data_IF_714858981481
#
_entry.id   IF_714858981481
#
_cell.length_a   1.000
_cell.length_b   1.000
_cell.length_c   1.000
_cell.angle_alpha   90.00
_cell.angle_beta   90.00
_cell.angle_gamma   90.00
#
_symmetry.space_group_name_H-M   'P 1'
#
loop_
_entity.id
_entity.type
_entity.pdbx_description
1 polymer ?
#
# COMPACT_ATOMS: atom_id res chain seq x y z
N UNK A 1 5.77 -1.47 8.27
CA UNK A 1 7.03 -0.43 8.37
C UNK A 1 7.96 -1.90 9.36
N UNK A 2 9.38 -1.30 9.63
CA UNK A 2 10.29 -2.41 9.79
C UNK A 2 9.94 -3.06 10.75
N UNK A 3 9.17 -2.21 11.82
CA UNK A 3 9.02 -3.24 13.06
C UNK A 3 8.02 -4.44 13.08
N UNK A 4 7.19 -4.68 12.14
CA UNK A 4 6.63 -5.86 12.18
C UNK A 4 6.94 -6.79 11.74
N UNK A 5 8.16 -6.42 10.72
CA UNK A 5 9.03 -7.98 9.97
C UNK A 5 10.14 -8.89 11.70
N UNK A 6 10.14 -7.66 12.15
CA UNK A 6 10.75 -8.43 13.75
C UNK A 6 9.82 -9.54 14.01
N UNK A 7 8.26 -8.86 14.77
CA UNK A 7 7.57 -9.81 14.83
C UNK A 7 7.18 -11.28 14.21
N UNK A 8 7.09 -10.93 12.93
CA UNK A 8 7.06 -12.34 12.34
C UNK A 8 8.03 -13.46 12.63
N UNK A 9 9.55 -12.82 12.85
CA UNK A 9 10.83 -13.98 12.84
C UNK A 9 10.77 -14.52 14.64
N UNK A 10 10.43 -13.60 15.02
CA UNK A 10 9.85 -13.71 16.81
C UNK A 10 9.08 -14.91 17.13
N UNK A 11 7.93 -14.66 16.32
CA UNK A 11 6.81 -15.78 16.09
C UNK A 11 6.97 -17.00 15.69
N UNK A 12 8.26 -16.95 14.32
CA UNK A 12 9.09 -18.38 13.98
C UNK A 12 9.77 -19.34 14.80
N UNK A 13 10.24 -18.44 16.03
CA UNK A 13 11.35 -18.89 17.17
C UNK A 13 10.40 -19.43 18.58
N UNK A 14 9.10 -18.87 18.74
CA UNK A 14 9.13 -19.11 20.08
C UNK A 14 8.40 -20.35 20.49
N UNK A 15 8.11 -21.57 19.10
CA UNK A 15 7.67 -22.67 19.20
C UNK A 15 5.50 -21.83 19.67
N UNK A 16 5.07 -21.20 19.41
CA UNK A 16 3.61 -20.24 19.87
C UNK A 16 3.01 -21.07 18.43
N UNK A 17 3.76 -20.98 17.36
CA UNK A 17 3.20 -21.29 15.61
C UNK A 17 2.75 -22.84 16.22
N UNK A 18 3.19 -23.67 16.44
CA UNK A 18 2.76 -24.99 15.85
C UNK A 18 1.76 -25.14 17.36
N UNK A 19 1.44 -24.26 18.23
CA UNK A 19 0.05 -24.69 19.12
C UNK A 19 -0.76 -23.95 18.21
N UNK A 20 -0.68 -22.56 17.75
CA UNK A 20 -2.19 -22.05 17.02
C UNK A 20 -2.26 -22.89 15.29
N UNK A 21 -1.69 -24.05 15.16
CA UNK A 21 -1.89 -24.70 14.32
C UNK A 21 -2.81 -25.98 14.74
N UNK A 22 -2.84 -26.41 15.86
CA UNK A 22 -4.05 -27.54 15.90
C UNK A 22 -5.13 -26.92 16.24
N UNK A 23 -5.78 -25.61 16.06
CA UNK A 23 -6.83 -25.28 15.69
C UNK A 23 -7.42 -24.53 14.41
N UNK A 24 -8.33 -25.21 13.92
CA UNK A 24 -9.05 -24.91 12.54
C UNK A 24 -9.13 -23.25 12.09
N UNK A 25 -7.66 -22.87 12.08
CA UNK A 25 -7.81 -21.50 11.93
C UNK A 25 -7.45 -21.21 9.77
N UNK A 26 -8.63 -20.92 10.18
CA UNK A 26 -8.28 -20.36 8.26
C UNK A 26 -7.49 -19.36 8.29
N UNK A 27 -6.68 -19.82 6.93
CA UNK A 27 -5.40 -19.17 6.74
C UNK A 27 -5.65 -17.43 6.27
N UNK A 28 -7.04 -17.41 5.92
CA UNK A 28 -7.22 -16.26 5.31
C UNK A 28 -7.53 -15.48 6.60
N UNK A 29 -8.01 -15.62 7.46
CA UNK A 29 -7.86 -14.60 8.75
C UNK A 29 -6.54 -14.34 9.54
N UNK A 30 -5.51 -14.65 9.35
CA UNK A 30 -4.23 -14.18 9.36
C UNK A 30 -3.79 -13.09 8.33
N UNK A 31 -4.16 -13.10 7.29
CA UNK A 31 -3.67 -12.25 6.22
C UNK A 31 -4.56 -11.01 6.29
N UNK A 32 -6.37 -11.25 5.95
CA UNK A 32 -7.04 -10.26 6.78
C UNK A 32 -6.95 -9.25 7.88
N UNK A 33 -6.59 -10.23 8.74
CA UNK A 33 -6.13 -9.18 9.69
C UNK A 33 -4.51 -8.28 9.84
N UNK A 34 -3.50 -8.50 9.31
CA UNK A 34 -2.99 -7.91 8.88
C UNK A 34 -2.88 -6.70 7.55
N UNK A 35 -3.87 -6.96 6.83
CA UNK A 35 -4.43 -6.06 5.94
C UNK A 35 -5.15 -5.01 6.32
N UNK A 36 -5.91 -4.96 7.08
CA UNK A 36 -7.15 -4.35 7.79
C UNK A 36 -5.92 -3.70 8.94
N UNK A 37 -5.03 -4.02 9.54
CA UNK A 37 -4.02 -3.73 10.37
C UNK A 37 -3.08 -2.51 9.28
N UNK A 38 -2.77 -3.00 8.59
CA UNK A 38 -2.26 -1.74 8.01
C UNK A 38 -3.34 -0.58 7.20
N UNK A 39 -4.17 -0.86 6.30
CA UNK A 39 -5.18 -0.04 6.10
C UNK A 39 -5.81 1.05 7.38
N UNK A 40 -5.79 0.57 8.90
CA UNK A 40 -6.05 1.74 10.11
C UNK A 40 -4.90 1.97 10.14
N UNK A 41 -3.61 1.88 9.99
CA UNK A 41 -2.38 2.63 10.17
C UNK A 41 -2.55 3.33 9.72
N UNK A 42 -2.21 3.73 7.60
CA UNK A 42 -2.94 4.36 6.80
C UNK A 42 -3.58 5.27 7.37
N UNK A 43 -4.24 5.03 8.10
CA UNK A 43 -5.98 5.82 8.15
C UNK A 43 -5.95 7.03 8.87
N UNK A 44 -5.20 6.13 10.33
CA UNK A 44 -4.78 6.96 11.32
C UNK A 44 -3.52 8.07 11.16
N UNK A 45 -2.48 7.50 10.40
CA UNK A 45 -1.39 8.39 10.11
C UNK A 45 -1.90 9.46 9.07
N UNK A 46 -3.25 9.34 8.40
CA UNK A 46 -3.41 10.72 7.53
C UNK A 46 -4.62 11.29 8.04
N UNK A 47 -4.82 11.29 9.00
CA UNK A 47 -5.69 11.66 10.17
C UNK A 47 -4.86 12.48 10.59
N UNK A 48 -3.72 12.18 10.86
CA UNK A 48 -2.93 12.96 11.51
C UNK A 48 -2.21 14.07 11.26
N UNK A 49 -1.80 13.41 9.97
CA UNK A 49 -1.04 14.39 9.09
C UNK A 49 -1.85 15.66 8.53
N UNK A 50 -3.07 15.06 8.15
CA UNK A 50 -4.14 16.24 7.99
C UNK A 50 -4.67 17.31 8.72
N UNK A 51 -5.05 16.78 10.06
CA UNK A 51 -5.24 17.61 11.41
C UNK A 51 -4.10 18.79 11.77
N UNK A 52 -3.06 18.09 11.63
CA UNK A 52 -1.71 19.22 11.58
C UNK A 52 -1.45 20.22 10.32
N UNK A 53 -1.95 19.91 9.01
CA UNK A 53 -1.90 20.80 7.64
C UNK A 53 -3.20 21.28 7.95
N UNK A 54 -4.02 21.14 8.30
CA UNK A 54 -5.13 21.93 8.61
C UNK A 54 -4.78 23.07 10.02
N UNK A 55 -4.25 22.72 10.92
CA UNK A 55 -3.37 23.35 11.74
C UNK A 55 -2.88 24.84 10.94
N UNK A 56 -2.23 24.14 10.19
CA UNK A 56 -1.05 24.92 9.53
C UNK A 56 -2.04 26.35 8.41
N UNK A 57 -2.81 25.69 8.02
CA UNK A 57 -3.92 26.55 7.69
C UNK A 57 -4.18 26.34 6.16
N UNK A 58 -4.56 24.57 5.94
CA UNK A 58 -4.89 23.91 4.98
C UNK A 58 -6.30 24.21 4.48
N UNK A 59 -7.00 24.40 3.38
CA UNK A 59 -8.33 24.58 3.35
C UNK A 59 -8.89 23.91 2.52
N UNK A 60 -9.63 23.22 2.08
CA UNK A 60 -10.13 22.07 1.50
C UNK A 60 -11.45 23.24 0.48
N UNK A 61 -10.76 23.71 -0.89
CA UNK A 61 -11.49 23.97 -1.53
C UNK A 61 -12.79 23.07 -1.73
N UNK A 62 -12.98 22.41 -1.96
CA UNK A 62 -14.65 21.06 -2.07
C UNK A 62 -15.61 20.78 -1.48
N UNK A 63 -14.88 21.69 -0.15
CA UNK A 63 -15.87 21.09 1.33
C UNK A 63 -15.14 19.39 2.10
N UNK A 64 -16.12 19.43 2.76
CA UNK A 64 -16.54 18.44 3.85
C UNK A 64 -16.00 17.07 3.31
N UNK A 65 -16.67 16.74 2.21
CA UNK A 65 -16.91 15.39 1.30
C UNK A 65 -15.49 15.25 0.79
N UNK A 66 -14.69 16.38 0.21
CA UNK A 66 -13.27 15.91 -0.21
C UNK A 66 -12.07 15.99 0.77
N UNK A 67 -12.34 16.58 1.88
CA UNK A 67 -11.79 15.84 2.80
C UNK A 67 -11.83 14.46 3.45
N UNK A 68 -12.76 13.48 3.49
CA UNK A 68 -13.46 12.64 3.69
C UNK A 68 -12.72 11.70 2.42
N UNK A 69 -13.29 11.69 1.14
CA UNK A 69 -12.27 11.20 -0.04
C UNK A 69 -10.54 11.37 0.29
N UNK A 70 -10.58 12.64 0.60
CA UNK A 70 -8.61 12.59 1.31
C UNK A 70 -8.29 11.24 1.80
N UNK A 71 -8.99 11.49 3.08
CA UNK A 71 -8.41 10.36 4.15
C UNK A 71 -8.73 8.98 4.07
N UNK A 72 -9.34 8.77 2.30
CA UNK A 72 -9.54 7.06 2.34
C UNK A 72 -8.75 6.58 1.19
N UNK A 73 -7.95 7.86 0.24
CA UNK A 73 -7.16 7.29 -0.91
C UNK A 73 -5.95 6.57 -0.30
N UNK A 74 -4.97 6.97 0.38
CA UNK A 74 -4.05 6.46 1.35
C UNK A 74 -4.51 4.68 1.81
N UNK A 75 -5.70 4.34 2.51
CA UNK A 75 -5.71 3.32 2.69
C UNK A 75 -6.22 2.51 1.57
N UNK A 76 -6.96 3.08 0.49
CA UNK A 76 -7.23 2.08 -0.61
C UNK A 76 -5.65 1.82 -1.40
N UNK A 77 -4.95 3.03 -1.71
CA UNK A 77 -3.24 2.83 -2.12
C UNK A 77 -2.49 1.40 -1.20
N UNK A 78 -2.69 1.44 0.01
CA UNK A 78 -2.05 0.41 0.79
C UNK A 78 -2.28 -0.84 0.91
N UNK A 79 -3.61 -0.85 0.35
CA UNK A 79 -4.15 -2.31 0.51
C UNK A 79 -3.60 -3.22 -1.02
N UNK A 80 -3.69 -2.11 -2.16
CA UNK A 80 -2.73 -2.93 -2.89
C UNK A 80 -1.25 -3.62 -2.77
N UNK A 81 -0.51 -2.16 -2.27
CA UNK A 81 0.70 -2.14 -2.09
C UNK A 81 1.18 -3.24 -0.98
N UNK A 82 -0.29 -3.52 -0.16
CA UNK A 82 0.28 -4.68 1.33
C UNK A 82 -0.07 -6.39 0.18
N UNK A 83 -0.45 -6.10 -0.76
CA UNK A 83 -1.09 -7.54 -1.56
C UNK A 83 0.37 -7.88 -2.29
N UNK A 84 1.22 -6.71 -2.80
CA UNK A 84 1.88 -6.97 -3.53
C UNK A 84 3.16 -7.46 -2.28
N UNK A 85 3.29 -6.90 -1.12
CA UNK A 85 4.22 -7.12 -0.43
C UNK A 85 4.20 -8.66 0.36
N UNK A 86 2.70 -9.16 0.32
CA UNK A 86 2.52 -10.56 0.78
C UNK A 86 2.66 -11.54 -0.15
N UNK A 87 2.62 -11.06 -1.43
CA UNK A 87 3.21 -12.07 -2.52
C UNK A 87 4.55 -11.95 -2.36
N UNK A 88 5.45 -11.25 -2.17
CA UNK A 88 6.67 -11.58 -1.92
C UNK A 88 7.17 -12.25 -0.61
N UNK A 89 6.63 -12.01 0.37
CA UNK A 89 6.68 -12.91 1.47
C UNK A 89 6.87 -13.50 1.79
N UNK A 90 6.23 -14.28 0.92
CA UNK A 90 5.60 -15.50 1.02
C UNK A 90 6.69 -17.09 -0.03
N UNK A 91 7.67 -16.52 -0.82
CA UNK A 91 8.63 -17.24 -1.48
C UNK A 91 9.55 -17.08 -1.19
N UNK A 92 10.29 -18.33 -0.98
CA UNK A 92 11.50 -19.19 -0.39
C UNK A 92 12.97 -18.11 -0.74
N UNK A 93 12.85 -17.57 -2.00
CA UNK A 93 13.84 -16.55 -2.37
C UNK A 93 13.47 -15.16 -2.10
N UNK A 94 12.74 -14.79 -1.36
CA UNK A 94 11.97 -13.77 -1.29
C UNK A 94 12.48 -12.43 -0.36
N UNK A 95 13.49 -12.55 0.20
CA UNK A 95 14.51 -11.74 1.10
C UNK A 95 15.01 -10.83 -0.04
N UNK A 96 15.86 -11.39 -1.25
CA UNK A 96 16.52 -9.94 -2.30
C UNK A 96 15.45 -9.80 -3.03
N UNK A 97 13.85 -10.42 -3.23
CA UNK A 97 13.03 -10.18 -4.19
C UNK A 97 12.41 -8.87 -3.27
N UNK A 98 12.08 -8.84 -1.71
CA UNK A 98 11.80 -7.90 -0.97
C UNK A 98 12.81 -6.49 -1.07
N UNK A 99 14.00 -6.84 -0.97
CA UNK A 99 15.24 -5.44 -1.13
C UNK A 99 15.06 -5.00 -2.94
N UNK A 100 14.77 -5.51 -3.41
CA UNK A 100 14.97 -5.06 -4.99
C UNK A 100 13.03 -4.28 -4.83
N UNK A 101 12.23 -4.40 -4.54
CA UNK A 101 11.05 -4.18 -4.01
C UNK A 101 10.94 -2.80 -3.06
N UNK A 102 11.93 -2.97 -2.48
CA UNK A 102 12.02 -1.60 -0.82
C UNK A 102 12.61 -0.82 -2.06
N UNK A 103 14.13 -1.00 -3.11
CA UNK A 103 14.92 -0.40 -3.23
C UNK A 103 14.29 0.24 -4.53
N UNK A 104 13.29 -0.22 -5.19
CA UNK A 104 12.20 0.21 -6.14
C UNK A 104 11.48 1.25 -5.94
N UNK A 105 10.47 0.51 -4.92
CA UNK A 105 9.65 1.46 -4.23
C UNK A 105 9.73 3.07 -3.55
N UNK A 106 11.71 2.60 -3.10
CA UNK A 106 11.88 4.02 -2.43
C UNK A 106 12.42 5.34 -3.98
N UNK A 107 12.86 4.66 -5.06
CA UNK A 107 13.18 5.42 -5.68
C UNK A 107 12.38 5.83 -6.65
N UNK A 108 11.09 5.34 -6.69
CA UNK A 108 9.43 6.01 -6.56
C UNK A 108 9.13 6.74 -6.03
N UNK A 109 9.17 7.20 -4.29
CA UNK A 109 9.06 8.11 -3.95
C UNK A 109 9.94 9.16 -4.10
N UNK A 110 10.57 9.44 -4.71
CA UNK A 110 12.14 10.38 -5.01
C UNK A 110 11.21 11.01 -6.49
N UNK A 111 10.82 9.67 -7.21
CA UNK A 111 10.21 10.56 -8.84
C UNK A 111 8.46 10.61 -8.36
N UNK A 112 8.04 11.87 -7.93
CA UNK A 112 7.08 11.17 -8.03
C UNK A 112 6.11 13.03 -7.98
N UNK A 113 5.14 13.29 -8.76
CA UNK A 113 4.49 14.59 -8.48
C UNK A 113 4.18 15.36 -7.09
N UNK A 114 4.37 14.54 -5.97
CA UNK A 114 4.38 15.71 -4.91
C UNK A 114 5.36 16.27 -4.35
N UNK A 115 6.64 16.19 -4.96
CA UNK A 115 7.45 16.88 -4.22
C UNK A 115 8.16 17.54 -5.63
N UNK A 116 7.39 17.79 -6.83
CA UNK A 116 7.37 18.28 -8.39
C UNK A 116 6.37 18.21 -9.03
N UNK A 117 5.62 19.32 -9.49
CA UNK A 117 4.55 19.37 -10.87
C UNK A 117 5.45 19.28 -11.42
N UNK A 118 4.41 17.90 -12.12
CA UNK A 118 4.40 16.99 -13.37
C UNK A 118 4.64 17.61 -14.93
N UNK A 119 4.73 18.93 -14.71
CA UNK A 119 4.69 20.14 -15.64
C UNK A 119 6.50 19.87 -15.83
N UNK A 120 7.40 19.72 -14.27
CA UNK A 120 8.61 19.99 -14.78
C UNK A 120 9.27 18.85 -14.97
N UNK A 121 8.65 18.21 -15.16
CA UNK A 121 9.62 16.72 -15.60
C UNK A 121 9.81 16.92 -17.62
N UNK A 122 10.83 16.14 -18.08
CA UNK A 122 11.04 16.02 -19.35
C UNK A 122 9.45 15.65 -20.10
N UNK A 123 8.78 16.10 -21.28
CA UNK A 123 7.85 15.15 -21.95
C UNK A 123 8.23 14.08 -22.23
N UNK A 124 9.20 13.31 -21.98
CA UNK A 124 9.28 11.66 -22.37
C UNK A 124 8.77 11.22 -20.98
N UNK A 125 9.26 11.38 -20.05
CA UNK A 125 9.09 11.37 -18.52
C UNK A 125 7.88 11.29 -18.01
N UNK A 126 7.50 12.24 -18.18
CA UNK A 126 5.75 12.17 -17.65
C UNK A 126 5.24 11.43 -18.00
N UNK A 127 4.89 10.87 -19.12
CA UNK A 127 3.73 9.51 -19.13
C UNK A 127 4.45 8.58 -18.06
N UNK A 128 5.43 7.78 -17.93
CA UNK A 128 5.99 7.42 -16.85
C UNK A 128 5.94 7.33 -15.98
N UNK A 129 5.95 8.78 -15.23
CA UNK A 129 5.30 8.86 -13.85
C UNK A 129 4.32 9.58 -13.13
N UNK A 130 3.19 9.05 -14.50
CA UNK A 130 1.99 9.53 -13.90
C UNK A 130 1.83 8.16 -13.99
N UNK A 131 1.78 6.81 -15.13
CA UNK A 131 1.64 5.43 -14.76
C UNK A 131 1.61 5.10 -13.91
N UNK A 132 3.06 5.21 -12.97
CA UNK A 132 3.36 4.82 -11.80
C UNK A 132 2.68 4.73 -10.54
N UNK A 133 2.26 3.76 -9.47
CA UNK A 133 1.27 3.34 -9.00
C UNK A 133 1.53 4.34 -7.91
N UNK A 134 2.55 4.86 -7.04
CA UNK A 134 2.80 5.99 -6.60
C UNK A 134 1.94 7.56 -6.66
N UNK A 135 1.81 7.92 -8.11
CA UNK A 135 1.59 8.68 -8.67
C UNK A 135 0.32 9.45 -9.00
N UNK A 136 -1.01 8.55 -9.33
CA UNK A 136 -2.36 9.00 -9.36
C UNK A 136 -2.87 9.18 -8.16
N UNK A 137 -2.74 8.11 -6.65
CA UNK A 137 -3.01 8.79 -5.50
C UNK A 137 -2.78 9.84 -5.17
N UNK A 138 -1.67 10.58 -5.33
CA UNK A 138 -0.96 12.36 -5.06
C UNK A 138 -1.56 13.12 -5.69
N UNK A 139 -1.72 12.53 -6.91
CA UNK A 139 -2.65 13.73 -7.69
C UNK A 139 -4.29 13.90 -7.44
N UNK A 140 -4.76 12.60 -7.03
CA UNK A 140 -5.92 12.86 -6.65
C UNK A 140 -5.94 13.50 -5.57
N UNK A 141 -5.04 13.46 -4.39
CA UNK A 141 -5.18 13.86 -3.04
C UNK A 141 -5.32 15.16 -3.08
N UNK A 142 -4.20 15.77 -4.17
CA UNK A 142 -3.89 17.28 -4.58
C UNK A 142 -5.09 18.15 -5.39
N UNK A 143 -5.33 16.99 -6.11
CA UNK A 143 -6.97 17.99 -6.61
C UNK A 143 -7.90 18.07 -5.70
N UNK A 144 -8.10 17.40 -4.69
CA UNK A 144 -8.91 17.04 -3.62
C UNK A 144 -8.56 18.64 -2.65
N UNK A 145 -7.44 18.56 -2.20
CA UNK A 145 -7.36 19.77 -2.01
C UNK A 145 -7.12 21.10 -2.39
N UNK A 146 -6.87 21.29 -3.70
CA UNK A 146 -6.47 22.56 -4.07
C UNK A 146 -7.24 22.83 -5.24
N UNK A 147 -8.48 21.90 -5.69
CA UNK A 147 -9.30 22.15 -6.91
C UNK A 147 -8.08 21.10 -8.43
N UNK A 148 -9.12 20.75 -8.96
CA UNK A 148 -8.87 19.88 -10.35
C UNK A 148 -9.39 18.98 -10.28
N UNK A 149 -9.14 18.23 -12.13
CA UNK A 149 -9.77 17.01 -12.36
C UNK A 149 -9.65 15.92 -11.96
N UNK A 150 -10.53 15.47 -10.72
CA UNK A 150 -10.26 14.23 -9.90
C UNK A 150 -10.63 12.94 -10.95
N UNK A 151 -11.41 12.64 -11.88
CA UNK A 151 -12.18 11.46 -12.49
C UNK A 151 -10.93 10.49 -12.84
N UNK A 152 -9.83 11.17 -13.52
CA UNK A 152 -8.70 10.73 -14.32
C UNK A 152 -7.52 10.05 -12.98
N UNK A 153 -6.85 10.46 -12.25
CA UNK A 153 -5.98 9.78 -11.44
C UNK A 153 -6.92 9.60 -10.19
N UNK A 154 -8.63 9.52 -9.60
CA UNK A 154 -8.61 8.58 -8.92
C UNK A 154 -9.26 7.33 -9.45
N UNK A 155 -9.50 7.54 -10.92
CA UNK A 155 -9.69 6.03 -11.87
C UNK A 155 -8.48 5.53 -11.82
N UNK A 156 -7.32 5.78 -12.55
CA UNK A 156 -6.56 5.13 -12.41
C UNK A 156 -5.87 4.46 -10.91
N UNK A 157 -5.80 5.05 -9.59
CA UNK A 157 -5.54 4.48 -8.18
C UNK A 157 -5.98 3.69 -8.01
N UNK A 158 -7.55 3.50 -8.34
CA UNK A 158 -8.36 2.36 -8.15
C UNK A 158 -7.99 1.23 -9.38
N UNK A 159 -8.09 1.75 -10.57
CA UNK A 159 -7.34 0.27 -11.34
C UNK A 159 -6.28 -0.26 -10.81
N UNK A 160 -5.10 0.92 -10.70
CA UNK A 160 -4.08 0.11 -9.48
C UNK A 160 -4.27 -0.83 -8.46
N UNK A 161 -4.95 -0.46 -7.40
CA UNK A 161 -5.35 -1.39 -6.58
C UNK A 161 -6.29 -2.39 -6.57
N UNK A 162 -6.96 -2.76 -7.74
CA UNK A 162 -7.75 -3.25 -8.29
C UNK A 162 -6.86 -4.75 -8.86
N UNK A 163 -5.84 -4.03 -9.77
CA UNK A 163 -4.23 -4.80 -10.56
C UNK A 163 -3.66 -5.60 -9.35
N UNK A 164 -3.01 -5.09 -8.86
CA UNK A 164 -2.47 -4.91 -7.11
C UNK A 164 -2.74 -6.37 -6.61
N UNK A 165 -4.35 -6.50 -6.22
CA UNK A 165 -4.79 -7.14 -5.43
C UNK A 165 -5.43 -8.14 -6.66
N UNK A 166 -5.83 -7.93 -7.72
CA UNK A 166 -6.36 -9.23 -8.72
C UNK A 166 -4.56 -10.20 -8.73
N UNK A 167 -3.80 -9.59 -9.02
CA UNK A 167 -2.42 -10.29 -9.79
C UNK A 167 -1.55 -11.11 -8.02
N UNK A 168 -1.55 -10.10 -7.13
CA UNK A 168 -0.58 -10.58 -6.02
C UNK A 168 -1.86 -11.48 -4.74
N UNK A 169 -2.59 -11.00 -4.96
CA UNK A 169 -3.63 -12.12 -3.68
C UNK A 169 -3.22 -13.59 -4.22
N UNK A 170 -3.70 -13.78 -5.58
CA UNK A 170 -3.70 -15.14 -6.33
C UNK A 170 -2.16 -15.96 -5.66
N UNK A 171 -1.33 -14.92 -6.33
CA UNK A 171 0.17 -15.57 -6.29
C UNK A 171 0.80 -16.00 -4.47
N UNK A 172 0.20 -15.24 -3.69
CA UNK A 172 0.43 -15.20 -2.41
C UNK A 172 -0.33 -16.53 -1.67
N UNK A 173 -1.63 -16.63 -1.73
CA UNK A 173 -2.54 -17.50 -1.42
C UNK A 173 -1.68 -19.02 -2.00
N UNK A 174 -1.10 -19.08 -3.52
CA UNK A 174 -0.42 -20.37 -4.25
C UNK A 174 0.53 -20.56 -3.20
N UNK A 175 1.74 -19.86 -2.84
CA UNK A 175 2.62 -19.84 -2.43
C UNK A 175 2.53 -20.18 -0.90
N UNK A 176 1.63 -19.49 -0.13
CA UNK A 176 1.06 -19.99 0.88
C UNK A 176 0.44 -21.52 1.06
N UNK A 177 -0.08 -22.11 0.16
CA UNK A 177 -0.30 -23.62 -0.27
C UNK A 177 0.81 -24.45 -0.19
N UNK A 178 1.25 -24.24 -1.38
CA UNK A 178 2.76 -24.61 -1.47
C UNK A 178 3.57 -24.80 -0.10
N UNK A 179 3.99 -23.82 0.57
CA UNK A 179 4.73 -23.86 1.71
C UNK A 179 4.39 -24.51 2.61
N UNK A 180 3.01 -24.78 2.62
CA UNK A 180 1.90 -25.87 4.01
C UNK A 180 2.13 -26.85 3.35
N UNK A 181 2.10 -27.56 1.79
CA UNK A 181 2.28 -28.94 1.38
C UNK A 181 4.02 -29.53 1.58
N UNK A 182 4.97 -28.40 1.68
CA UNK A 182 6.63 -28.64 2.13
C UNK A 182 6.58 -28.78 3.19
N UNK A 183 5.63 -29.21 4.35
CA UNK A 183 6.37 -28.90 5.79
C UNK A 183 5.13 -30.28 6.41
N UNK A 184 4.31 -31.13 5.26
CA UNK A 184 4.07 -32.55 5.57
C UNK A 184 4.71 -33.23 5.14
#
# INVERSE_FOLDING_TARGET
>A
SLGNSVGITIDRESRVLSRRWVLPIHRASAVTGWVIAEVVRALIGTILITAIALAMGLRFTNGWAAALLFLLIPSITVTGFTALVMAMAVRKKGRTAMTWLLSATFALAFVNPGATPIKLFPDWARPLIRMQPISPPIEAMRSLAHGGPILWPLAITFAWAVVLIAVFIPIAVRGYRLAAEATA
#
